data_IF_454229690609
#
_entry.id   IF_454229690609
#
_cell.length_a   1.000
_cell.length_b   1.000
_cell.length_c   1.000
_cell.angle_alpha   90.00
_cell.angle_beta   90.00
_cell.angle_gamma   90.00
#
_symmetry.space_group_name_H-M   'P 1'
#
loop_
_entity.id
_entity.type
_entity.pdbx_description
1 polymer ?
#
# COMPACT_ATOMS: atom_id res chain seq x y z
N UNK A 1 0.13 -0.97 -31.07
CA UNK A 1 -0.16 -0.37 -29.45
C UNK A 1 0.55 -2.02 -28.70
N UNK A 2 1.80 -1.30 -28.01
CA UNK A 2 2.35 -2.43 -27.05
C UNK A 2 0.92 -2.74 -26.09
N UNK A 3 1.01 -4.18 -25.86
CA UNK A 3 0.14 -4.67 -25.28
C UNK A 3 0.85 -4.87 -23.66
N UNK A 4 1.25 -3.70 -22.72
CA UNK A 4 1.58 -4.67 -21.80
C UNK A 4 1.67 -5.94 -21.32
N UNK A 5 2.87 -6.19 -20.99
CA UNK A 5 3.10 -7.70 -20.68
C UNK A 5 2.22 -8.06 -19.48
N UNK A 6 2.14 -9.21 -18.49
CA UNK A 6 1.29 -9.70 -17.78
C UNK A 6 2.10 -8.69 -16.28
N UNK A 7 3.37 -8.90 -15.89
CA UNK A 7 4.04 -8.43 -15.32
C UNK A 7 3.54 -6.83 -15.15
N UNK A 8 4.07 -5.98 -16.10
CA UNK A 8 3.78 -4.72 -16.55
C UNK A 8 2.33 -4.29 -15.39
N UNK A 9 1.11 -4.92 -16.58
CA UNK A 9 -0.31 -4.71 -15.78
C UNK A 9 0.03 -4.71 -14.27
N UNK A 10 0.62 -6.05 -13.55
CA UNK A 10 0.34 -6.49 -11.93
C UNK A 10 1.25 -4.88 -11.13
N UNK A 11 2.25 -4.71 -12.21
CA UNK A 11 3.39 -3.69 -11.52
C UNK A 11 2.87 -2.32 -11.51
N UNK A 12 2.08 -2.16 -12.41
CA UNK A 12 1.03 -0.85 -12.42
C UNK A 12 -0.45 -0.79 -11.93
N UNK A 13 -0.33 -1.65 -11.55
CA UNK A 13 -1.93 -2.18 -10.57
C UNK A 13 -1.82 -1.67 -9.37
N UNK A 14 -0.60 -2.92 -8.74
CA UNK A 14 0.21 -2.04 -7.62
C UNK A 14 0.68 -0.97 -7.57
N UNK A 15 1.32 -0.54 -8.41
CA UNK A 15 1.72 0.99 -8.13
C UNK A 15 0.46 1.74 -7.84
N UNK A 16 -1.29 1.85 -8.60
CA UNK A 16 -2.16 2.59 -8.84
C UNK A 16 -2.68 2.37 -7.38
N UNK A 17 -2.75 1.14 -7.21
CA UNK A 17 -3.49 1.09 -5.46
C UNK A 17 -3.07 1.76 -4.14
N UNK A 18 -1.95 1.78 -4.59
CA UNK A 18 -1.08 2.49 -3.70
C UNK A 18 -0.80 4.03 -3.59
N UNK A 19 -1.31 4.37 -4.73
CA UNK A 19 -0.84 5.64 -4.85
C UNK A 19 -2.35 6.41 -4.71
N UNK A 20 -3.68 5.85 -4.76
CA UNK A 20 -4.73 6.06 -4.63
C UNK A 20 -5.06 6.02 -2.46
N UNK A 21 -4.53 5.71 -2.52
CA UNK A 21 -4.03 5.08 -0.62
C UNK A 21 -3.49 6.21 0.09
N UNK A 22 -2.00 6.86 -1.29
CA UNK A 22 -1.40 7.72 -0.13
C UNK A 22 -2.31 9.57 -0.65
N UNK A 23 -2.56 9.13 -2.00
CA UNK A 23 -3.87 10.35 -2.21
C UNK A 23 -5.00 10.87 -0.75
N UNK A 24 -5.50 9.51 -0.81
CA UNK A 24 -6.85 9.79 0.52
C UNK A 24 -5.87 9.87 2.08
N UNK A 25 -4.67 9.35 2.48
CA UNK A 25 -3.85 9.68 3.21
C UNK A 25 -3.01 11.09 2.80
N UNK A 26 -3.64 11.95 2.04
CA UNK A 26 -3.29 13.75 1.65
C UNK A 26 -1.41 13.61 2.01
N UNK A 27 -1.21 12.22 1.49
CA UNK A 27 0.77 12.28 1.67
C UNK A 27 1.31 12.15 0.35
N UNK A 28 0.81 12.56 -0.98
CA UNK A 28 1.04 11.76 -2.34
C UNK A 28 1.92 13.10 -2.72
N UNK A 29 2.88 13.35 -2.18
CA UNK A 29 3.77 14.40 -2.49
C UNK A 29 4.75 13.74 -3.30
N UNK A 30 5.78 14.37 -4.12
CA UNK A 30 6.72 14.15 -5.13
C UNK A 30 7.84 13.14 -5.03
N UNK A 31 8.15 13.08 -3.68
CA UNK A 31 9.40 12.55 -2.60
C UNK A 31 8.64 11.48 -2.11
N UNK A 32 7.56 11.60 -1.93
CA UNK A 32 6.65 9.86 -1.42
C UNK A 32 6.64 9.30 -2.52
N UNK A 33 6.05 9.83 -4.10
CA UNK A 33 5.38 9.32 -4.58
C UNK A 33 6.71 8.61 -5.26
N UNK A 34 7.94 9.15 -5.23
CA UNK A 34 9.28 8.40 -5.69
C UNK A 34 9.60 7.27 -4.44
N UNK A 35 9.32 7.17 -3.89
CA UNK A 35 9.03 6.05 -2.48
C UNK A 35 8.47 4.94 -3.06
N UNK A 36 6.78 5.09 -3.90
CA UNK A 36 6.51 4.16 -4.68
C UNK A 36 7.21 3.53 -5.87
N UNK A 37 7.71 4.37 -6.89
CA UNK A 37 8.59 4.42 -7.77
C UNK A 37 9.65 3.28 -7.82
N UNK A 38 10.60 3.90 -7.04
CA UNK A 38 11.59 2.63 -5.98
C UNK A 38 11.01 1.37 -5.22
N UNK A 39 10.19 1.21 -4.63
CA UNK A 39 9.12 -0.66 -4.38
C UNK A 39 9.09 -0.54 -5.71
N UNK A 40 8.18 -0.66 -6.46
CA UNK A 40 8.04 -0.98 -7.69
C UNK A 40 8.75 -1.27 -8.76
N UNK A 41 10.33 -0.69 -8.57
CA UNK A 41 11.21 -1.12 -9.55
C UNK A 41 12.17 -2.19 -8.47
N UNK A 42 11.75 -2.02 -7.22
CA UNK A 42 12.63 -3.41 -6.52
C UNK A 42 12.00 -4.97 -6.70
N UNK A 43 10.28 -4.71 -6.56
CA UNK A 43 10.03 -5.79 -6.80
C UNK A 43 9.63 -6.35 -8.24
N UNK A 44 9.38 -5.73 -9.33
CA UNK A 44 10.01 -6.10 -10.54
C UNK A 44 10.55 -7.22 -11.00
N UNK A 45 12.27 -6.69 -9.77
CA UNK A 45 13.24 -7.96 -10.12
C UNK A 45 12.68 -9.00 -9.20
N UNK A 46 11.96 -8.87 -8.27
CA UNK A 46 11.13 -10.13 -7.72
C UNK A 46 10.48 -11.17 -8.06
N UNK A 47 9.76 -10.15 -8.72
CA UNK A 47 8.60 -11.51 -9.28
C UNK A 47 9.24 -12.04 -10.85
N UNK A 48 10.49 -11.35 -11.39
CA UNK A 48 11.04 -11.89 -12.44
C UNK A 48 12.14 -13.05 -12.17
N UNK A 49 12.36 -13.00 -10.72
CA UNK A 49 12.56 -14.57 -10.38
C UNK A 49 11.59 -15.39 -10.18
N UNK A 50 10.29 -15.32 -9.50
CA UNK A 50 9.30 -15.40 -9.08
C UNK A 50 7.94 -14.93 -9.63
N UNK A 51 7.64 -15.35 -10.39
CA UNK A 51 6.47 -14.85 -11.65
C UNK A 51 5.07 -15.21 -11.05
N UNK A 52 4.82 -16.11 -9.97
CA UNK A 52 3.69 -16.46 -9.53
C UNK A 52 3.04 -15.34 -8.45
N UNK A 53 4.51 -15.04 -7.50
CA UNK A 53 4.73 -13.72 -7.02
C UNK A 53 3.65 -12.36 -7.64
N UNK A 54 3.48 -12.57 -8.64
CA UNK A 54 2.72 -11.08 -9.16
C UNK A 54 1.77 -10.93 -9.18
N UNK A 55 0.84 -11.92 -8.07
CA UNK A 55 -0.28 -11.89 -7.31
C UNK A 55 -0.18 -10.42 -5.81
N UNK A 56 1.10 -10.73 -5.47
CA UNK A 56 1.38 -10.11 -3.87
C UNK A 56 1.52 -9.02 -3.88
N UNK A 57 2.09 -8.15 -5.26
CA UNK A 57 2.85 -7.20 -5.70
C UNK A 57 1.90 -6.00 -5.14
N UNK A 58 0.74 -5.89 -4.70
CA UNK A 58 0.11 -4.74 -4.18
C UNK A 58 0.05 -4.80 -2.29
N UNK A 59 0.63 -5.81 -1.85
CA UNK A 59 0.44 -6.09 -0.67
C UNK A 59 2.16 -5.63 -0.51
N UNK A 60 2.66 -6.11 -0.95
CA UNK A 60 4.12 -5.78 -0.91
C UNK A 60 4.70 -4.52 -0.84
N UNK A 61 4.25 -3.83 -2.07
CA UNK A 61 4.71 -2.60 -2.19
C UNK A 61 3.91 -1.47 -0.93
N UNK A 62 3.19 -1.98 -0.70
CA UNK A 62 2.07 -1.06 0.32
C UNK A 62 3.12 -1.08 1.46
N UNK A 63 3.65 -2.44 1.78
CA UNK A 63 4.53 -2.62 2.77
C UNK A 63 5.70 -2.06 2.74
N UNK A 64 6.41 -1.95 1.59
CA UNK A 64 7.44 -1.12 1.21
C UNK A 64 7.32 0.43 1.34
N UNK A 65 6.74 0.97 0.93
CA UNK A 65 5.95 2.40 1.11
C UNK A 65 5.52 2.62 2.62
N UNK A 66 4.97 1.49 3.42
CA UNK A 66 5.09 2.04 4.92
C UNK A 66 6.35 2.18 5.61
N UNK A 67 7.48 1.45 5.40
CA UNK A 67 8.40 0.88 5.73
C UNK A 67 9.17 2.10 5.76
N UNK A 68 9.56 2.85 4.07
CA UNK A 68 10.25 4.10 3.64
C UNK A 68 9.50 4.77 4.44
N UNK A 69 8.14 5.05 4.87
CA UNK A 69 7.46 6.19 5.14
C UNK A 69 7.71 6.50 6.79
N UNK A 70 8.43 5.50 7.24
CA UNK A 70 8.19 4.96 8.68
C UNK A 70 9.53 5.91 9.19
N UNK A 71 10.67 5.45 8.17
CA UNK A 71 11.79 5.62 8.27
C UNK A 71 12.12 7.31 8.43
N UNK A 72 11.09 7.60 7.10
CA UNK A 72 11.41 9.14 6.88
C UNK A 72 10.60 10.45 7.51
N UNK A 73 9.42 10.01 7.49
CA UNK A 73 7.97 11.27 7.93
C UNK A 73 7.50 10.51 9.07
N UNK A 74 7.45 9.30 9.41
CA UNK A 74 6.77 8.61 10.33
C UNK A 74 5.37 7.75 9.79
N UNK A 75 4.56 6.89 10.70
CA UNK A 75 3.98 6.66 10.57
C UNK A 75 2.65 6.78 9.42
N UNK A 76 2.57 5.96 8.42
CA UNK A 76 1.45 5.35 7.70
C UNK A 76 1.07 4.53 7.20
N UNK A 77 -0.39 4.05 6.78
CA UNK A 77 -1.41 5.07 7.02
C UNK A 77 -2.22 4.97 8.73
N UNK A 78 -2.08 6.16 9.23
CA UNK A 78 -2.64 6.19 10.20
C UNK A 78 -4.17 5.21 10.93
N UNK A 79 -4.36 4.88 11.57
CA UNK A 79 -5.55 4.45 12.04
C UNK A 79 -6.75 5.00 12.12
N UNK A 80 -8.01 4.77 11.51
CA UNK A 80 -9.19 5.88 11.72
C UNK A 80 -9.78 5.70 12.82
N UNK A 81 -9.91 3.92 12.88
CA UNK A 81 -10.79 2.87 14.00
C UNK A 81 -10.53 3.65 15.11
N UNK A 82 -9.27 3.51 15.55
CA UNK A 82 -8.93 3.71 17.35
C UNK A 82 -8.44 5.50 17.46
N UNK A 83 -9.61 6.20 17.89
CA UNK A 83 -10.11 7.54 18.13
C UNK A 83 -9.19 8.18 19.27
N UNK A 84 -9.23 7.25 19.70
CA UNK A 84 -8.62 7.43 21.77
C UNK A 84 -7.40 6.36 21.98
N UNK A 85 -5.78 7.57 22.09
CA UNK A 85 -4.88 7.07 22.62
C UNK A 85 -3.81 6.98 21.46
N UNK A 86 -2.44 6.67 21.82
CA UNK A 86 -1.52 7.01 21.27
C UNK A 86 -1.77 6.81 19.50
N UNK A 87 -1.92 7.34 18.34
CA UNK A 87 -1.37 7.20 16.86
C UNK A 87 -0.82 5.98 16.34
N UNK A 88 -1.04 5.31 15.41
CA UNK A 88 -0.71 3.94 15.68
C UNK A 88 -1.26 3.94 13.93
N UNK A 89 0.00 2.98 12.70
CA UNK A 89 -0.51 2.12 11.77
C UNK A 89 -1.25 1.63 11.33
N UNK A 90 -1.97 1.37 10.32
CA UNK A 90 -2.97 -0.23 10.18
C UNK A 90 -1.47 -0.68 9.39
N UNK A 91 -1.80 -2.32 9.36
CA UNK A 91 -1.11 -3.25 8.97
C UNK A 91 -1.49 -3.98 7.65
N UNK A 92 -1.09 -4.11 6.69
CA UNK A 92 -1.14 -4.91 5.63
C UNK A 92 -1.12 -6.14 5.93
N UNK A 93 -2.37 -7.04 5.75
CA UNK A 93 -2.18 -8.07 5.94
C UNK A 93 -3.43 -9.28 4.29
N UNK A 94 -2.80 -10.15 4.10
CA UNK A 94 -1.78 -10.79 4.95
C UNK A 94 -0.50 -10.45 4.29
N UNK A 95 0.49 -10.38 5.35
CA UNK A 95 1.83 -10.21 5.15
C UNK A 95 2.97 -10.80 3.81
N UNK A 96 2.32 -11.76 3.60
CA UNK A 96 2.69 -12.61 2.39
C UNK A 96 1.48 -12.98 1.38
N UNK A 97 1.07 -12.44 0.68
CA UNK A 97 -0.53 -13.21 0.07
C UNK A 97 -1.40 -12.25 -1.14
N UNK A 98 -2.43 -12.88 -1.90
CA UNK A 98 -3.18 -12.22 -2.34
C UNK A 98 -4.14 -11.28 -1.57
N UNK A 99 -4.78 -10.83 -2.13
CA UNK A 99 -6.04 -9.84 -1.73
C UNK A 99 -5.47 -8.90 -0.87
N UNK A 100 -4.43 -8.20 -0.90
CA UNK A 100 -3.83 -7.32 0.44
C UNK A 100 -5.03 -6.77 1.29
N UNK A 101 -4.91 -6.45 1.74
CA UNK A 101 -6.26 -5.27 2.84
C UNK A 101 -5.12 -4.37 4.06
N UNK A 102 -6.09 -3.34 4.14
CA UNK A 102 -5.30 -2.64 6.04
C UNK A 102 -6.49 -2.64 6.88
N UNK A 103 -5.68 -3.68 8.24
CA UNK A 103 -5.99 -3.59 9.24
C UNK A 103 -5.62 -3.04 9.98
N UNK A 104 -6.49 -2.83 11.34
CA UNK A 104 -6.24 -2.42 12.46
C UNK A 104 -5.81 -3.46 13.67
N UNK A 105 -4.40 -4.10 13.74
CA UNK A 105 -4.12 -5.23 14.66
C UNK A 105 -4.37 -4.89 16.19
N UNK A 106 -4.72 -3.63 16.27
CA UNK A 106 -4.93 -3.83 18.26
C UNK A 106 -6.54 -4.03 18.40
N UNK A 107 -7.43 -3.48 16.68
CA UNK A 107 -8.72 -3.42 16.99
C UNK A 107 -9.41 -5.06 16.60
N UNK A 108 -8.57 -5.68 16.01
CA UNK A 108 -8.60 -6.76 15.49
C UNK A 108 -10.22 -7.03 14.16
N UNK A 109 -9.93 -5.85 13.19
CA UNK A 109 -10.65 -5.38 12.50
C UNK A 109 -10.11 -4.76 10.90
N UNK A 110 -10.60 -5.52 10.02
CA UNK A 110 -10.18 -5.20 8.57
C UNK A 110 -10.74 -3.76 8.02
N UNK A 111 -10.34 -2.75 7.75
CA UNK A 111 -10.03 -1.27 7.29
C UNK A 111 -10.61 -1.45 5.93
N UNK A 112 -9.78 -1.31 5.15
CA UNK A 112 -10.24 -1.39 3.65
C UNK A 112 -8.89 -2.45 2.88
N UNK A 113 -9.46 -2.98 1.42
CA UNK A 113 -8.84 -3.42 0.66
C UNK A 113 -7.18 -2.35 0.43
N UNK A 114 -6.27 -2.40 0.11
CA UNK A 114 -5.26 -1.82 -0.39
C UNK A 114 -5.94 -0.90 -1.70
N UNK A 115 -5.97 0.45 -2.30
CA UNK A 115 -6.52 1.18 -2.96
C UNK A 115 -7.69 1.89 -2.42
N UNK A 116 -8.36 1.15 -1.23
CA UNK A 116 -9.84 0.79 -0.99
C UNK A 116 -9.66 2.46 0.35
N UNK A 117 -8.53 2.71 1.08
CA UNK A 117 -8.83 4.15 1.55
C UNK A 117 -9.25 5.77 1.97
N UNK A 118 -10.02 5.45 0.30
CA UNK A 118 -10.51 7.30 0.63
C UNK A 118 -11.69 6.97 0.66
N UNK A 119 -12.96 6.15 0.67
CA UNK A 119 -14.01 5.97 1.79
C UNK A 119 -13.96 6.40 3.41
N UNK A 120 -12.75 5.79 3.42
CA UNK A 120 -13.05 5.68 5.09
C UNK A 120 -12.55 7.21 5.72
N UNK A 121 -11.40 7.37 4.93
CA UNK A 121 -10.50 8.75 5.11
C UNK A 121 -11.88 9.61 4.92
N UNK A 122 -12.58 9.95 4.04
CA UNK A 122 -14.10 10.36 3.65
C UNK A 122 -14.98 10.48 4.87
N UNK A 123 -15.72 9.38 5.01
CA UNK A 123 -16.20 9.34 5.93
C UNK A 123 -16.06 10.47 7.13
N UNK A 124 -15.25 10.52 7.69
CA UNK A 124 -14.19 11.39 8.94
C UNK A 124 -14.25 13.20 8.81
N UNK A 125 -14.64 13.75 7.33
CA UNK A 125 -14.45 14.95 7.13
C UNK A 125 -16.47 15.23 6.78
#
# INVERSE_FOLDING_TARGET
>A
MDHATPLEQALHAARALVLADLVAGEVAEADVVSLVEDSVTHRRWWVEQWPEGAGYLAGLVAQDVQDALLEKYGRWPLCPVCSHGDPHALDVEPELGPDPHWVCAKAGVKVAAVGGLGPVFGAGR
#
